data_IF_957348614498
#
_entry.id   IF_957348614498
#
_cell.length_a   1.000
_cell.length_b   1.000
_cell.length_c   1.000
_cell.angle_alpha   90.00
_cell.angle_beta   90.00
_cell.angle_gamma   90.00
#
_symmetry.space_group_name_H-M   'P 1'
#
loop_
_entity.id
_entity.type
_entity.pdbx_description
1 polymer ?
#
# COMPACT_ATOMS: atom_id res chain seq x y z
N UNK A 1 26.12 -57.89 14.76
CA UNK A 1 25.65 -57.25 13.18
C UNK A 1 25.94 -56.26 12.73
N UNK A 2 26.75 -55.53 11.85
CA UNK A 2 27.23 -54.15 11.32
C UNK A 2 25.74 -53.58 10.80
N UNK A 3 25.76 -52.43 11.57
CA UNK A 3 24.43 -51.76 10.93
C UNK A 3 25.20 -50.20 10.62
N UNK A 4 24.81 -49.62 9.66
CA UNK A 4 24.70 -48.44 9.07
C UNK A 4 23.82 -47.74 8.96
N UNK A 5 23.99 -46.24 10.11
CA UNK A 5 23.31 -44.92 10.99
C UNK A 5 23.74 -43.90 10.06
N UNK A 6 22.58 -43.39 9.42
CA UNK A 6 23.63 -42.01 8.84
C UNK A 6 22.83 -40.94 9.72
N UNK A 7 23.71 -40.02 10.73
CA UNK A 7 23.18 -38.79 10.90
C UNK A 7 23.75 -38.04 10.53
N UNK A 8 22.24 -36.62 10.67
CA UNK A 8 22.16 -35.65 9.99
C UNK A 8 22.61 -34.44 11.09
N UNK A 9 22.83 -33.40 10.91
CA UNK A 9 22.81 -31.87 11.53
C UNK A 9 22.44 -30.98 11.16
N UNK A 10 21.18 -30.11 11.30
CA UNK A 10 20.56 -29.42 10.69
C UNK A 10 20.94 -28.36 11.38
N UNK A 11 21.56 -27.46 10.48
CA UNK A 11 21.97 -25.68 10.91
C UNK A 11 20.84 -25.00 9.85
N UNK A 12 20.96 -23.54 10.38
CA UNK A 12 20.40 -22.67 9.74
C UNK A 12 20.68 -22.33 7.96
N UNK A 13 21.85 -22.67 7.93
CA UNK A 13 22.73 -22.61 6.53
C UNK A 13 23.41 -24.07 6.43
N UNK A 14 23.85 -24.81 7.25
CA UNK A 14 24.17 -25.94 7.08
C UNK A 14 23.89 -27.34 6.85
N UNK A 15 24.28 -27.96 6.76
CA UNK A 15 23.39 -29.95 6.77
C UNK A 15 24.87 -30.44 6.89
N UNK A 16 25.36 -31.11 8.00
CA UNK A 16 26.22 -31.81 8.15
C UNK A 16 25.37 -33.13 8.02
N UNK A 17 26.13 -34.04 7.54
CA UNK A 17 25.56 -35.67 7.58
C UNK A 17 27.53 -36.38 7.87
N UNK A 18 27.16 -37.56 8.76
CA UNK A 18 27.80 -38.26 8.66
C UNK A 18 27.08 -39.92 8.59
N UNK A 19 27.41 -41.16 7.91
CA UNK A 19 27.82 -42.60 7.83
C UNK A 19 28.72 -43.13 8.83
N UNK A 20 28.22 -44.13 9.86
CA UNK A 20 29.09 -44.52 10.50
C UNK A 20 28.45 -46.03 10.34
N UNK A 21 29.31 -47.06 10.57
CA UNK A 21 28.94 -48.57 10.70
C UNK A 21 29.50 -48.85 12.06
N UNK A 22 28.40 -49.20 12.72
CA UNK A 22 27.96 -49.73 14.50
C UNK A 22 27.53 -50.98 14.17
N UNK A 23 28.55 -51.91 14.95
CA UNK A 23 28.72 -53.25 15.56
C UNK A 23 28.70 -52.98 16.96
N UNK A 24 27.36 -53.71 17.24
CA UNK A 24 27.01 -53.64 18.88
C UNK A 24 27.86 -54.72 19.62
N UNK A 25 28.45 -55.23 19.12
CA UNK A 25 29.18 -56.82 19.98
C UNK A 25 30.53 -56.46 20.10
N UNK A 26 30.83 -54.94 19.49
CA UNK A 26 32.42 -55.23 19.11
C UNK A 26 32.89 -53.84 18.65
N UNK A 27 33.19 -52.80 19.46
CA UNK A 27 33.02 -51.33 19.72
C UNK A 27 34.19 -51.03 18.71
N UNK A 28 35.29 -52.05 18.39
CA UNK A 28 36.58 -51.40 17.42
C UNK A 28 36.36 -51.77 15.98
N UNK A 29 35.01 -52.79 15.89
CA UNK A 29 35.05 -52.85 14.58
C UNK A 29 34.08 -51.33 14.28
N UNK A 30 33.70 -50.04 14.79
CA UNK A 30 32.71 -49.08 14.12
C UNK A 30 33.76 -48.31 13.82
N UNK A 31 33.30 -47.78 13.03
CA UNK A 31 34.02 -46.71 11.97
C UNK A 31 33.17 -45.73 11.28
N UNK A 32 33.79 -44.39 11.11
CA UNK A 32 32.58 -43.25 10.13
C UNK A 32 33.15 -44.07 8.53
N UNK A 33 32.14 -43.83 7.88
CA UNK A 33 31.98 -44.62 6.40
C UNK A 33 32.61 -43.19 5.59
N UNK A 34 32.20 -42.03 6.05
CA UNK A 34 31.87 -40.62 5.08
C UNK A 34 31.04 -39.76 5.89
N UNK A 35 31.65 -38.64 6.05
CA UNK A 35 30.98 -37.10 6.21
C UNK A 35 31.13 -36.22 5.45
N UNK A 36 30.21 -35.10 5.68
CA UNK A 36 30.66 -33.89 5.19
C UNK A 36 29.26 -32.85 4.93
N UNK A 37 29.66 -31.50 5.08
CA UNK A 37 28.85 -30.50 5.20
C UNK A 37 28.49 -29.57 3.72
N UNK A 38 27.09 -29.85 3.65
CA UNK A 38 26.23 -29.10 2.79
C UNK A 38 25.87 -27.45 3.13
N UNK A 39 26.55 -26.55 2.53
CA UNK A 39 26.38 -24.90 2.78
C UNK A 39 25.37 -24.54 1.90
N UNK A 40 24.67 -23.74 2.67
CA UNK A 40 23.61 -23.24 1.62
C UNK A 40 23.39 -21.85 2.29
N UNK A 41 22.66 -20.84 1.68
CA UNK A 41 22.31 -19.73 1.85
C UNK A 41 21.08 -19.74 2.60
N UNK A 42 20.56 -19.26 4.28
CA UNK A 42 19.78 -19.22 5.08
C UNK A 42 18.84 -18.65 3.90
N UNK A 43 17.26 -19.32 4.20
CA UNK A 43 16.02 -18.35 4.06
C UNK A 43 15.40 -17.36 4.55
N UNK A 44 16.66 -16.30 4.64
CA UNK A 44 16.41 -15.22 5.26
C UNK A 44 17.48 -13.98 4.92
N UNK A 45 17.47 -12.60 4.57
CA UNK A 45 17.53 -11.59 3.75
C UNK A 45 18.88 -11.57 5.19
N UNK A 46 20.43 -11.19 4.92
CA UNK A 46 21.47 -11.07 5.72
C UNK A 46 21.20 -9.77 6.62
N UNK A 47 20.25 -9.05 5.97
CA UNK A 47 20.87 -8.09 6.75
C UNK A 47 19.45 -7.75 8.16
N UNK A 48 18.00 -7.84 7.71
CA UNK A 48 16.58 -7.64 8.25
C UNK A 48 16.25 -9.50 8.74
N UNK A 49 17.08 -10.28 8.63
CA UNK A 49 16.24 -11.75 8.64
C UNK A 49 14.90 -11.72 8.50
N UNK A 50 14.53 -11.34 7.83
CA UNK A 50 13.21 -11.55 6.70
C UNK A 50 13.29 -12.53 5.31
N UNK A 51 12.27 -13.37 5.69
CA UNK A 51 11.79 -13.91 4.49
C UNK A 51 12.13 -13.01 3.24
N UNK A 52 12.63 -13.66 2.08
CA UNK A 52 12.80 -12.76 0.56
C UNK A 52 11.88 -12.65 0.14
N UNK A 53 10.26 -13.62 0.47
CA UNK A 53 8.81 -13.45 -0.26
C UNK A 53 8.53 -12.23 0.13
N UNK A 54 8.76 -11.64 1.50
CA UNK A 54 8.04 -10.17 2.17
C UNK A 54 8.17 -9.52 0.91
N UNK A 55 9.80 -8.93 0.72
CA UNK A 55 9.65 -7.81 -0.15
C UNK A 55 9.27 -7.66 -1.64
N UNK A 56 8.95 -9.11 -2.37
CA UNK A 56 8.78 -9.73 -3.65
C UNK A 56 6.99 -9.22 -3.05
N UNK A 57 6.36 -9.69 -1.97
CA UNK A 57 5.26 -9.37 -1.91
C UNK A 57 4.71 -7.78 -1.93
N UNK A 58 5.66 -7.07 -1.20
CA UNK A 58 5.33 -5.60 -1.05
C UNK A 58 5.26 -5.29 -2.21
N UNK A 59 6.39 -5.12 -2.94
CA UNK A 59 6.61 -4.81 -4.64
C UNK A 59 5.15 -5.48 -4.99
N UNK A 60 4.92 -6.33 -5.37
CA UNK A 60 3.59 -6.89 -5.85
C UNK A 60 2.24 -6.17 -5.45
N UNK A 61 2.21 -5.85 -4.17
CA UNK A 61 0.76 -4.70 -3.48
C UNK A 61 1.01 -3.57 -3.94
N UNK A 62 2.29 -2.85 -4.06
CA UNK A 62 2.51 -1.58 -4.54
C UNK A 62 2.06 -1.85 -6.02
N UNK A 63 2.38 -2.40 -7.02
CA UNK A 63 2.27 -2.36 -8.24
C UNK A 63 0.88 -2.60 -8.57
N UNK A 64 -0.15 -3.16 -8.14
CA UNK A 64 -1.51 -3.64 -7.91
C UNK A 64 -2.28 -2.53 -7.61
N UNK A 65 -1.56 -1.90 -6.72
CA UNK A 65 -2.82 -0.33 -5.60
C UNK A 65 -2.38 0.66 -7.06
N UNK A 66 -1.22 0.99 -7.89
CA UNK A 66 -0.84 1.92 -8.80
C UNK A 66 -1.76 1.34 -9.89
N UNK A 67 -1.87 0.11 -10.76
CA UNK A 67 -2.72 -0.20 -11.55
C UNK A 67 -4.05 0.04 -11.35
N UNK A 68 -4.63 -0.34 -10.09
CA UNK A 68 -6.08 -0.17 -9.49
C UNK A 68 -6.30 1.30 -9.71
N UNK A 69 -5.56 2.25 -9.25
CA UNK A 69 -5.44 3.71 -9.04
C UNK A 69 -5.62 4.03 -10.56
N UNK A 70 -4.77 3.50 -11.55
CA UNK A 70 -4.88 3.95 -13.31
C UNK A 70 -5.89 3.06 -13.73
N UNK A 71 -6.47 2.38 -13.32
CA UNK A 71 -7.68 1.40 -14.19
C UNK A 71 -9.04 2.49 -13.47
N UNK A 72 -9.07 2.93 -12.07
CA UNK A 72 -10.33 3.62 -11.76
C UNK A 72 -10.41 4.90 -12.20
N UNK A 73 -9.22 5.69 -12.38
CA UNK A 73 -9.16 7.03 -12.67
C UNK A 73 -9.66 7.13 -14.12
N UNK A 74 -9.43 5.81 -15.12
CA UNK A 74 -9.68 6.11 -16.24
C UNK A 74 -10.81 6.01 -16.92
N UNK A 75 -11.33 5.01 -15.92
CA UNK A 75 -12.82 4.66 -16.02
C UNK A 75 -13.88 5.70 -15.45
N UNK A 76 -13.85 6.65 -14.51
CA UNK A 76 -13.88 7.75 -14.20
C UNK A 76 -14.18 8.87 -14.83
N UNK A 77 -12.88 9.07 -15.92
CA UNK A 77 -12.89 10.33 -16.71
C UNK A 77 -13.64 9.48 -18.02
N UNK A 78 -13.43 8.29 -18.69
CA UNK A 78 -13.88 7.85 -19.97
C UNK A 78 -15.80 8.05 -19.75
N UNK A 79 -16.36 7.95 -17.93
CA UNK A 79 -17.84 8.03 -17.94
C UNK A 79 -17.92 9.58 -17.80
N UNK A 80 -17.33 10.42 -17.39
CA UNK A 80 -17.58 11.65 -17.71
C UNK A 80 -17.83 12.54 -19.01
N UNK A 81 -16.98 11.87 -19.72
CA UNK A 81 -16.63 11.92 -21.23
C UNK A 81 -17.82 11.24 -21.65
N UNK A 82 -18.38 10.19 -21.52
CA UNK A 82 -19.70 9.19 -22.24
C UNK A 82 -20.74 10.21 -22.36
N UNK A 83 -20.92 10.58 -20.27
CA UNK A 83 -22.35 11.62 -20.12
C UNK A 83 -22.13 13.27 -20.37
N UNK A 84 -20.82 13.81 -21.22
CA UNK A 84 -21.15 14.54 -21.89
C UNK A 84 -20.87 15.94 -21.07
N UNK A 85 -20.04 15.55 -19.81
CA UNK A 85 -19.77 16.65 -19.26
C UNK A 85 -18.40 17.19 -19.71
N UNK A 86 -17.40 16.37 -20.27
CA UNK A 86 -16.07 17.01 -20.77
C UNK A 86 -16.00 16.21 -21.47
N UNK A 87 -15.48 17.05 -23.13
CA UNK A 87 -14.71 16.61 -24.09
C UNK A 87 -13.01 16.00 -23.48
N UNK A 88 -12.51 14.85 -24.61
CA UNK A 88 -11.47 14.48 -24.58
C UNK A 88 -10.18 15.51 -24.20
N UNK A 89 -10.69 16.38 -25.21
CA UNK A 89 -9.84 17.65 -25.81
C UNK A 89 -9.77 18.53 -23.95
N UNK A 90 -10.62 18.25 -23.70
CA UNK A 90 -10.58 18.95 -21.76
C UNK A 90 -9.59 18.38 -20.92
N UNK A 91 -9.60 16.84 -21.26
CA UNK A 91 -8.49 16.23 -19.79
C UNK A 91 -6.87 16.52 -20.81
N UNK A 92 -6.47 16.23 -21.40
CA UNK A 92 -5.32 16.21 -22.23
C UNK A 92 -4.41 17.49 -23.22
N UNK A 93 -5.06 18.70 -22.97
CA UNK A 93 -4.52 19.45 -23.49
C UNK A 93 -3.79 20.44 -22.26
N UNK A 94 -2.78 21.04 -22.61
CA UNK A 94 -1.89 22.58 -22.18
C UNK A 94 -3.06 23.21 -21.68
N UNK A 95 -3.91 23.61 -21.94
CA UNK A 95 -5.01 24.67 -21.42
C UNK A 95 -6.54 23.60 -21.05
N UNK A 96 -5.89 22.71 -21.11
CA UNK A 96 -7.10 21.73 -20.55
C UNK A 96 -7.64 21.95 -19.16
N UNK A 97 -8.70 21.19 -18.63
CA UNK A 97 -9.39 21.58 -17.35
C UNK A 97 -8.73 21.97 -16.02
N UNK A 98 -7.29 21.17 -16.36
CA UNK A 98 -6.67 21.17 -14.98
C UNK A 98 -5.44 22.36 -14.90
N UNK A 99 -5.09 22.69 -16.07
CA UNK A 99 -3.98 23.19 -16.76
C UNK A 99 -4.17 24.69 -16.82
N UNK A 100 -5.21 25.49 -17.49
CA UNK A 100 -5.73 26.17 -17.78
C UNK A 100 -5.72 27.50 -16.97
N UNK A 101 -5.15 28.84 -17.25
CA UNK A 101 -5.41 30.01 -15.84
C UNK A 101 -6.75 30.08 -15.46
N UNK A 102 -7.79 29.94 -16.22
CA UNK A 102 -9.21 30.34 -15.97
C UNK A 102 -9.38 28.97 -14.69
N UNK A 103 -8.70 27.89 -14.78
CA UNK A 103 -8.75 26.60 -13.81
C UNK A 103 -8.42 27.07 -12.48
N UNK A 104 -7.62 27.74 -11.95
CA UNK A 104 -6.94 27.81 -10.56
C UNK A 104 -7.73 27.78 -9.67
N UNK A 105 -8.67 27.77 -9.83
CA UNK A 105 -10.23 28.07 -8.35
C UNK A 105 -9.53 26.84 -7.84
N UNK A 106 -9.43 26.28 -6.18
CA UNK A 106 -9.04 25.05 -5.87
C UNK A 106 -9.65 24.34 -5.66
N UNK A 107 -9.80 22.90 -6.03
CA UNK A 107 -10.75 22.04 -5.73
C UNK A 107 -11.23 21.91 -4.42
N UNK A 108 -10.70 22.48 -3.50
CA UNK A 108 -11.48 22.40 -1.72
C UNK A 108 -12.64 23.38 -1.78
N UNK A 109 -12.37 24.64 -2.69
CA UNK A 109 -13.20 25.64 -2.97
C UNK A 109 -14.25 25.16 -3.83
N UNK A 110 -14.10 24.65 -5.32
CA UNK A 110 -15.50 23.66 -5.66
C UNK A 110 -16.29 22.85 -4.94
N UNK A 111 -15.30 22.30 -3.80
CA UNK A 111 -16.20 21.77 -3.19
C UNK A 111 -17.08 22.25 -2.44
N UNK A 112 -16.78 23.31 -1.59
CA UNK A 112 -17.50 23.86 -0.56
C UNK A 112 -18.32 24.64 -1.89
N UNK A 113 -18.21 25.20 -2.51
CA UNK A 113 -19.13 26.12 -3.62
C UNK A 113 -20.23 25.48 -3.66
N UNK A 114 -20.24 23.81 -4.29
CA UNK A 114 -21.15 22.84 -4.76
C UNK A 114 -22.13 23.00 -3.69
N UNK A 115 -22.42 23.45 -2.49
CA UNK A 115 -23.26 23.17 -1.65
C UNK A 115 -24.33 24.27 -1.14
N UNK A 116 -23.64 25.13 -2.89
CA UNK A 116 -24.86 26.66 -2.38
C UNK A 116 -24.89 27.23 -3.74
N UNK A 117 -24.29 26.45 -4.82
CA UNK A 117 -24.51 27.21 -6.31
C UNK A 117 -24.33 25.84 -6.94
N UNK A 118 -24.87 26.05 -8.12
CA UNK A 118 -24.70 24.52 -9.59
C UNK A 118 -23.24 24.95 -9.87
N UNK A 119 -22.51 23.61 -9.91
CA UNK A 119 -21.12 23.88 -10.22
C UNK A 119 -21.43 23.38 -12.00
N UNK A 120 -20.80 24.35 -13.02
CA UNK A 120 -20.36 23.80 -14.04
C UNK A 120 -19.66 22.00 -14.38
N UNK A 121 -19.97 22.04 -15.87
CA UNK A 121 -19.64 20.29 -16.39
C UNK A 121 -18.15 20.73 -15.82
N UNK A 122 -17.43 20.76 -16.25
CA UNK A 122 -15.87 21.30 -15.70
C UNK A 122 -15.81 21.27 -14.25
N UNK A 123 -15.96 22.13 -13.39
CA UNK A 123 -15.89 22.44 -11.97
C UNK A 123 -16.14 21.11 -11.68
N UNK A 124 -17.66 20.68 -11.77
CA UNK A 124 -18.23 19.17 -11.09
C UNK A 124 -17.11 18.53 -11.66
N UNK A 125 -16.62 18.18 -12.75
CA UNK A 125 -15.76 17.18 -13.34
C UNK A 125 -14.66 16.96 -12.66
N UNK A 126 -13.85 18.51 -12.05
CA UNK A 126 -12.80 18.71 -11.46
C UNK A 126 -13.15 18.07 -9.81
N UNK A 127 -13.92 18.45 -9.41
CA UNK A 127 -14.89 17.86 -8.07
C UNK A 127 -14.50 16.04 -8.06
N UNK A 128 -15.16 16.12 -8.96
CA UNK A 128 -15.24 14.23 -8.74
C UNK A 128 -14.00 13.47 -8.98
N UNK A 129 -13.75 13.72 -10.00
CA UNK A 129 -11.64 13.51 -10.27
C UNK A 129 -10.80 13.43 -8.60
N UNK A 130 -11.28 14.56 -8.09
CA UNK A 130 -10.68 14.95 -6.76
C UNK A 130 -10.95 14.30 -5.69
N UNK A 131 -12.29 13.84 -5.68
CA UNK A 131 -12.94 12.68 -4.49
C UNK A 131 -11.63 11.31 -4.96
N UNK A 132 -12.42 11.24 -6.20
CA UNK A 132 -11.99 9.67 -6.51
C UNK A 132 -10.51 9.48 -6.24
N UNK A 133 -9.67 10.24 -6.39
CA UNK A 133 -8.02 10.37 -6.57
C UNK A 133 -7.74 10.37 -4.94
N UNK A 134 -8.34 10.71 -4.13
CA UNK A 134 -8.60 11.00 -2.68
C UNK A 134 -9.51 10.53 -2.07
N UNK A 135 -10.10 9.15 -2.59
CA UNK A 135 -11.15 8.47 -1.52
C UNK A 135 -10.95 7.88 -0.07
N UNK A 136 -10.03 8.49 0.68
CA UNK A 136 -9.88 8.20 1.57
C UNK A 136 -9.39 6.31 1.67
N UNK A 137 -9.71 6.21 3.04
CA UNK A 137 -9.52 4.70 3.62
C UNK A 137 -10.72 4.14 4.11
N UNK A 138 -10.67 3.21 3.79
CA UNK A 138 -12.41 2.20 4.33
C UNK A 138 -11.66 0.85 5.31
N UNK A 139 -12.31 0.67 6.50
CA UNK A 139 -11.47 0.02 7.52
C UNK A 139 -12.65 -1.13 7.16
N UNK A 140 -11.80 -2.27 6.98
CA UNK A 140 -12.41 -3.70 6.40
C UNK A 140 -11.51 -4.83 7.64
N UNK A 141 -12.60 -5.03 8.82
CA UNK A 141 -11.80 -6.11 9.65
C UNK A 141 -11.40 -5.46 10.97
N UNK A 142 -11.36 -6.04 12.04
CA UNK A 142 -11.31 -5.95 12.98
C UNK A 142 -9.93 -6.33 13.59
N UNK A 143 -8.86 -6.79 12.65
CA UNK A 143 -7.62 -7.02 12.82
C UNK A 143 -6.52 -5.99 13.16
N UNK A 144 -6.16 -6.33 14.92
CA UNK A 144 -5.53 -5.31 15.55
C UNK A 144 -4.37 -5.26 15.64
N UNK A 145 -3.74 -7.12 14.99
CA UNK A 145 -2.33 -7.66 15.24
C UNK A 145 -1.27 -6.70 14.47
N UNK A 146 -1.25 -5.55 14.40
CA UNK A 146 -0.54 -5.17 13.42
C UNK A 146 -0.37 -3.63 14.15
N UNK A 147 1.11 -3.40 15.15
CA UNK A 147 0.88 -1.58 15.89
C UNK A 147 0.75 -0.80 14.47
N UNK A 148 1.09 -0.60 13.16
CA UNK A 148 1.33 0.37 12.24
C UNK A 148 -0.38 0.33 12.00
N UNK A 149 -1.24 -0.71 11.85
CA UNK A 149 -2.69 -0.55 11.42
C UNK A 149 -3.43 -0.23 12.50
N UNK A 150 -2.85 -0.32 13.97
CA UNK A 150 -3.08 0.55 15.35
C UNK A 150 -3.18 2.00 15.05
N UNK A 151 -2.09 2.70 14.37
CA UNK A 151 -1.74 3.77 14.87
C UNK A 151 -3.04 4.77 13.14
N UNK A 152 -3.11 3.90 12.18
CA UNK A 152 -4.08 4.13 10.98
C UNK A 152 -5.57 4.22 11.97
N UNK A 153 -5.68 3.25 12.27
CA UNK A 153 -7.28 3.12 12.75
C UNK A 153 -7.47 4.36 14.10
N UNK A 154 -6.53 4.71 14.92
CA UNK A 154 -6.92 5.82 15.91
C UNK A 154 -6.53 6.97 14.95
N UNK A 155 -6.13 7.47 14.45
CA UNK A 155 -5.97 8.65 13.79
C UNK A 155 -7.22 8.85 12.40
N UNK A 156 -7.68 7.89 12.29
CA UNK A 156 -8.88 8.00 11.33
C UNK A 156 -10.29 8.34 12.67
N UNK A 157 -10.35 7.45 13.61
CA UNK A 157 -11.47 7.81 14.15
C UNK A 157 -11.39 8.94 14.68
N UNK A 158 -9.93 9.32 15.52
CA UNK A 158 -9.82 10.73 16.00
C UNK A 158 -10.31 11.97 14.81
N UNK A 159 -10.00 11.57 13.65
CA UNK A 159 -10.09 12.69 12.27
C UNK A 159 -11.96 12.54 12.60
N UNK A 160 -12.47 11.41 12.17
CA UNK A 160 -13.97 11.25 12.53
C UNK A 160 -14.92 12.09 13.47
N UNK A 161 -14.18 12.23 14.74
CA UNK A 161 -14.49 12.77 16.05
C UNK A 161 -14.20 13.87 15.47
N UNK A 162 -13.47 14.73 14.69
CA UNK A 162 -13.17 16.17 14.57
C UNK A 162 -14.08 16.87 14.19
N UNK A 163 -13.99 15.74 13.07
CA UNK A 163 -15.32 16.21 11.58
C UNK A 163 -17.00 16.27 12.35
N UNK A 164 -16.86 15.13 13.11
CA UNK A 164 -18.14 15.53 13.59
C UNK A 164 -18.74 16.04 15.07
N UNK A 165 -17.90 16.31 15.46
CA UNK A 165 -17.80 18.15 16.69
C UNK A 165 -17.61 19.08 16.07
N UNK A 166 -17.47 19.42 14.58
CA UNK A 166 -16.82 20.81 13.68
C UNK A 166 -18.59 20.96 13.22
N UNK A 167 -19.34 20.03 13.15
CA UNK A 167 -20.07 20.50 12.85
C UNK A 167 -20.88 20.61 10.98
N UNK A 168 -19.77 20.52 10.24
CA UNK A 168 -19.84 20.75 8.90
C UNK A 168 -21.00 19.65 8.28
N UNK A 169 -21.08 19.77 6.85
CA UNK A 169 -21.78 18.60 6.68
C UNK A 169 -21.32 18.22 5.79
N UNK A 170 -19.81 18.36 4.86
CA UNK A 170 -19.50 17.78 4.25
C UNK A 170 -17.80 17.66 4.12
N UNK A 171 -16.71 16.40 4.20
CA UNK A 171 -15.09 16.56 4.16
C UNK A 171 -14.74 18.19 3.42
N UNK A 172 -15.36 18.32 2.76
CA UNK A 172 -15.29 19.38 1.19
C UNK A 172 -15.21 21.27 2.19
N UNK A 173 -16.45 20.97 2.82
CA UNK A 173 -16.84 22.82 3.29
C UNK A 173 -15.60 22.07 4.45
N UNK A 174 -15.71 21.25 5.48
CA UNK A 174 -14.77 21.75 6.22
C UNK A 174 -13.76 21.66 6.32
N UNK A 175 -12.76 20.62 5.45
CA UNK A 175 -11.11 21.52 4.92
C UNK A 175 -11.70 22.85 4.55
N UNK A 176 -12.28 23.42 3.90
CA UNK A 176 -12.06 24.57 3.02
C UNK A 176 -12.38 25.59 3.85
N UNK A 177 -13.59 25.97 4.96
CA UNK A 177 -13.79 26.69 5.81
C UNK A 177 -12.73 26.42 7.14
N UNK A 178 -12.07 25.68 7.75
CA UNK A 178 -10.60 26.12 8.39
C UNK A 178 -9.72 26.09 8.30
N UNK A 179 -9.39 25.99 7.06
CA UNK A 179 -8.48 26.26 6.49
C UNK A 179 -7.85 27.33 5.39
N UNK A 180 -8.82 27.50 4.95
CA UNK A 180 -9.07 28.52 3.45
C UNK A 180 -7.97 28.76 2.15
N UNK A 181 -7.60 29.46 1.50
CA UNK A 181 -6.60 28.83 0.50
C UNK A 181 -5.62 28.66 0.79
N UNK A 182 -5.01 29.54 1.92
CA UNK A 182 -3.74 29.68 2.02
C UNK A 182 -2.75 28.45 3.09
N UNK A 183 -3.43 27.64 3.77
CA UNK A 183 -3.28 26.88 4.18
C UNK A 183 -3.19 25.19 3.56
N UNK A 184 -2.29 24.34 3.96
CA UNK A 184 -2.03 23.07 3.63
C UNK A 184 -3.54 21.66 4.09
N UNK A 185 -4.03 21.58 3.40
CA UNK A 185 -5.25 20.57 2.70
C UNK A 185 -5.07 19.33 3.12
N UNK A 186 -3.56 18.52 2.49
CA UNK A 186 -2.82 17.08 2.50
C UNK A 186 -2.20 17.01 3.25
N UNK A 187 -2.12 15.83 4.24
CA UNK A 187 -0.78 15.25 4.77
C UNK A 187 0.23 15.32 3.89
N UNK A 188 1.41 15.70 4.44
CA UNK A 188 2.21 15.82 3.16
C UNK A 188 2.17 15.33 1.97
N UNK A 189 2.19 15.52 0.49
CA UNK A 189 2.64 15.30 -1.02
C UNK A 189 4.10 15.59 -1.27
N UNK A 190 5.11 14.29 -0.85
CA UNK A 190 6.33 14.21 -1.94
C UNK A 190 6.90 15.17 -1.95
N UNK A 191 8.48 15.04 -1.63
CA UNK A 191 9.66 15.45 -2.58
C UNK A 191 9.46 14.39 -3.54
N UNK A 192 9.40 14.87 -4.29
CA UNK A 192 9.88 14.15 -5.77
C UNK A 192 11.70 14.36 -5.27
#
# INVERSE_FOLDING_TARGET
>A
MVEKILGIDLGISSLGWAVVEYDKENDRNNKIVDCGVRLFTAAETPKEKESPNKARRDARGIRRVIKRRRIRMNEIKNLLISQGLISKNELDKENGMFNSAKNRVDVWQLRYDALKRVLDNNELSRVLIHIAKHRGFKFIGDDESDEESGKVKKAGAELRNKFQNAGYKTVGEWLWSERGENQKKRNKSRRL
#
